data_IF_106599175774
#
_entry.id   IF_106599175774
#
_cell.length_a   1.000
_cell.length_b   1.000
_cell.length_c   1.000
_cell.angle_alpha   90.00
_cell.angle_beta   90.00
_cell.angle_gamma   90.00
#
_symmetry.space_group_name_H-M   'P 1'
#
loop_
_entity.id
_entity.type
_entity.pdbx_description
1 polymer ?
#
# COMPACT_ATOMS: atom_id res chain seq x y z
N UNK A 1 -27.56 -12.16 -1.05
CA UNK A 1 -27.91 -10.96 -1.22
C UNK A 1 -26.60 -9.77 -1.12
N UNK A 2 -26.58 -9.67 -2.82
CA UNK A 2 -25.41 -8.47 -2.70
C UNK A 2 -25.84 -7.21 -2.75
N UNK A 3 -25.47 -6.87 -1.15
CA UNK A 3 -25.98 -5.09 -0.87
C UNK A 3 -24.60 -4.03 -2.18
N UNK A 4 -25.37 -3.19 -2.51
CA UNK A 4 -23.84 -2.34 -3.33
C UNK A 4 -23.14 -2.24 -2.45
N UNK A 5 -21.38 -2.43 -2.36
CA UNK A 5 -20.55 -2.31 -1.54
C UNK A 5 -20.83 -0.55 -1.39
N UNK A 6 -20.24 -0.24 -0.07
CA UNK A 6 -19.95 1.49 0.02
C UNK A 6 -19.03 1.87 -1.05
N UNK A 7 -19.52 3.09 -1.80
CA UNK A 7 -18.52 3.76 -3.13
C UNK A 7 -17.14 3.86 -2.47
N UNK A 8 -17.08 4.44 -0.71
CA UNK A 8 -15.55 4.90 0.01
C UNK A 8 -14.73 3.36 -0.09
N UNK A 9 -15.73 1.95 0.07
CA UNK A 9 -14.96 1.05 -0.03
C UNK A 9 -14.27 0.57 -0.95
N UNK A 10 -14.59 0.71 -2.47
CA UNK A 10 -14.15 0.47 -4.08
C UNK A 10 -13.21 1.57 -4.09
N UNK A 11 -13.44 2.58 -3.70
CA UNK A 11 -12.02 4.15 -3.59
C UNK A 11 -11.12 3.19 -2.69
N UNK A 12 -10.58 3.52 -1.63
CA UNK A 12 -10.20 2.38 -0.92
C UNK A 12 -9.23 1.41 -1.90
N UNK A 13 -9.99 0.63 -2.36
CA UNK A 13 -9.41 -0.63 -3.00
C UNK A 13 -8.82 -0.39 -3.72
N UNK A 14 -9.28 0.61 -5.04
CA UNK A 14 -8.59 1.18 -5.77
C UNK A 14 -7.47 2.11 -5.81
N UNK A 15 -7.25 2.72 -4.39
CA UNK A 15 -5.82 3.29 -4.26
C UNK A 15 -4.64 2.41 -3.81
N UNK A 16 -5.52 1.13 -2.76
CA UNK A 16 -4.31 0.21 -2.51
C UNK A 16 -4.04 -0.79 -3.90
N UNK A 17 -5.01 -0.56 -4.89
CA UNK A 17 -4.34 -1.18 -6.38
C UNK A 17 -3.27 -0.89 -6.98
N UNK A 18 -3.48 0.67 -6.89
CA UNK A 18 -2.93 1.75 -7.41
C UNK A 18 -1.18 1.50 -6.80
N UNK A 19 -1.44 1.89 -5.44
CA UNK A 19 -0.11 1.43 -4.30
C UNK A 19 0.71 0.48 -5.25
N UNK A 20 0.10 -0.46 -4.72
CA UNK A 20 0.49 -2.10 -5.32
C UNK A 20 1.45 -2.15 -6.38
N UNK A 21 0.61 -1.99 -7.67
CA UNK A 21 1.22 -1.40 -9.18
C UNK A 21 2.80 -0.81 -8.84
N UNK A 22 2.50 0.65 -8.11
CA UNK A 22 3.59 1.55 -8.27
C UNK A 22 4.78 0.78 -7.33
N UNK A 23 4.63 0.30 -6.43
CA UNK A 23 5.40 -0.70 -5.54
C UNK A 23 5.95 -1.24 -6.14
N UNK A 24 5.45 -2.08 -6.62
CA UNK A 24 6.08 -3.09 -7.31
C UNK A 24 6.56 -3.26 -8.49
N UNK A 25 6.43 -1.92 -9.34
CA UNK A 25 7.12 -1.56 -10.34
C UNK A 25 8.43 -0.83 -9.93
N UNK A 26 8.21 0.20 -8.96
CA UNK A 26 9.33 0.91 -8.21
C UNK A 26 10.27 -0.02 -7.68
N UNK A 27 9.91 -1.34 -6.79
CA UNK A 27 10.77 -1.85 -6.22
C UNK A 27 11.05 -3.00 -6.90
N UNK A 28 10.68 -3.30 -8.22
CA UNK A 28 11.54 -4.15 -9.00
C UNK A 28 12.55 -3.33 -10.08
N UNK A 29 12.49 -1.79 -9.85
CA UNK A 29 13.18 -0.84 -10.57
C UNK A 29 14.38 -0.74 -9.61
N UNK A 30 14.30 -0.79 -8.42
CA UNK A 30 15.35 -0.83 -7.19
C UNK A 30 15.96 -1.83 -7.71
N UNK A 31 15.37 -2.74 -7.37
CA UNK A 31 16.09 -4.24 -7.12
C UNK A 31 16.95 -4.42 -8.25
N UNK A 32 16.57 -4.12 -9.27
CA UNK A 32 17.58 -4.57 -10.82
C UNK A 32 18.36 -3.73 -10.76
N UNK A 33 18.21 -2.61 -10.60
CA UNK A 33 19.37 -1.65 -10.50
C UNK A 33 20.35 -1.42 -9.44
N UNK A 34 19.63 -1.29 -8.19
CA UNK A 34 20.95 -1.83 -7.00
C UNK A 34 21.77 -3.09 -7.78
N UNK A 35 20.86 -4.15 -8.01
CA UNK A 35 21.62 -5.69 -8.28
C UNK A 35 23.22 -4.88 -9.33
N UNK A 36 22.59 -4.81 -10.43
CA UNK A 36 23.12 -4.09 -11.45
C UNK A 36 24.36 -3.17 -10.61
N UNK A 37 24.30 -2.41 -10.04
CA UNK A 37 25.24 -1.32 -9.06
C UNK A 37 26.30 -2.12 -8.83
N UNK A 38 25.76 -3.32 -7.94
CA UNK A 38 26.70 -4.15 -7.11
C UNK A 38 27.28 -5.24 -8.08
N UNK A 39 27.06 -5.69 -9.41
CA UNK A 39 27.77 -6.59 -10.61
C UNK A 39 29.17 -4.80 -10.80
N UNK A 40 28.50 -4.12 -11.18
CA UNK A 40 29.21 -3.25 -11.55
C UNK A 40 30.92 -2.81 -10.80
N UNK A 41 30.74 -3.56 -9.28
CA UNK A 41 31.79 -3.02 -8.14
C UNK A 41 31.38 -2.03 -7.28
N UNK A 42 30.16 -1.38 -7.08
CA UNK A 42 29.26 -0.64 -6.58
C UNK A 42 28.91 -1.37 -5.27
N UNK A 43 29.64 -2.01 -4.39
CA UNK A 43 29.46 -3.45 -3.57
C UNK A 43 28.40 -3.16 -2.72
N UNK A 44 28.37 -2.51 -1.49
CA UNK A 44 27.78 -1.82 -0.42
C UNK A 44 26.92 -1.15 -0.71
N UNK A 45 26.85 0.60 -1.56
CA UNK A 45 25.83 0.88 -1.99
C UNK A 45 24.76 0.12 -2.64
N UNK A 46 25.10 -0.81 -3.73
CA UNK A 46 24.49 -1.56 -4.99
C UNK A 46 23.46 -2.45 -3.95
N UNK A 47 24.32 -3.13 -3.19
CA UNK A 47 23.08 -4.14 -2.24
C UNK A 47 22.28 -3.61 -1.35
N UNK A 48 22.83 -2.58 -0.83
CA UNK A 48 21.74 -1.98 -0.08
C UNK A 48 20.08 -1.19 -0.75
N UNK A 49 20.76 -0.83 -2.10
CA UNK A 49 19.49 -0.04 -2.82
C UNK A 49 19.19 -1.47 -3.36
N UNK A 50 19.66 -2.56 -3.66
CA UNK A 50 18.86 -3.59 -3.94
C UNK A 50 18.08 -4.31 -2.87
N UNK A 51 18.53 -4.46 -1.62
CA UNK A 51 18.20 -4.26 -0.73
C UNK A 51 16.57 -3.91 0.07
N UNK A 52 16.47 -2.12 -0.38
CA UNK A 52 15.34 -1.87 -0.17
C UNK A 52 14.44 -2.00 -1.28
N UNK A 53 14.93 -2.12 -2.67
CA UNK A 53 13.63 -2.31 -3.98
C UNK A 53 13.24 -3.53 -3.53
N UNK A 54 13.74 -4.51 -3.00
CA UNK A 54 12.88 -5.96 -2.45
C UNK A 54 12.11 -5.80 -1.72
N UNK A 55 12.24 -4.60 -0.28
CA UNK A 55 11.31 -4.56 0.63
C UNK A 55 9.71 -4.10 0.32
N UNK A 56 10.54 -2.47 -0.91
CA UNK A 56 9.34 -1.96 -1.56
C UNK A 56 8.52 -3.09 -2.47
N UNK A 57 9.13 -3.83 -3.50
CA UNK A 57 8.30 -4.89 -3.75
C UNK A 57 7.48 -5.77 -3.24
N UNK A 58 8.24 -6.24 -1.97
CA UNK A 58 7.19 -7.02 -0.97
C UNK A 58 5.49 -6.17 -0.38
N UNK A 59 6.18 -4.77 -0.04
CA UNK A 59 5.37 -3.98 0.37
C UNK A 59 4.02 -3.80 -0.29
N UNK A 60 4.55 -3.66 -2.14
CA UNK A 60 3.56 -3.76 -2.88
C UNK A 60 2.57 -4.86 -3.58
N UNK A 61 3.04 -5.95 -2.72
CA UNK A 61 2.18 -7.64 -2.90
C UNK A 61 1.82 -7.43 -1.55
N UNK A 62 1.71 -6.81 -0.67
CA UNK A 62 1.42 -6.52 0.80
C UNK A 62 -0.51 -5.49 0.19
N UNK A 63 0.05 -4.73 -0.46
CA UNK A 63 -0.96 -3.51 -0.87
C UNK A 63 -2.45 -4.62 -1.53
N UNK A 64 -1.92 -5.50 -2.44
CA UNK A 64 -3.23 -6.43 -3.13
C UNK A 64 -3.48 -7.29 -2.10
N UNK A 65 -3.18 -7.78 -1.32
CA UNK A 65 -4.16 -8.27 -0.08
C UNK A 65 -4.50 -7.45 0.82
N UNK A 66 -4.05 -6.32 1.27
CA UNK A 66 -4.91 -4.94 1.93
C UNK A 66 -6.28 -4.72 0.86
N UNK A 67 -5.81 -4.44 -0.59
CA UNK A 67 -6.68 -4.45 -1.95
C UNK A 67 -7.75 -5.52 -1.21
N UNK A 68 -7.84 -6.42 -1.47
CA UNK A 68 -8.35 -8.05 -1.36
C UNK A 68 -9.29 -7.75 -0.12
N UNK A 69 -8.39 -7.67 0.70
CA UNK A 69 -9.35 -7.77 2.13
C UNK A 69 -10.39 -6.96 2.36
N UNK A 70 -9.86 -5.39 1.70
CA UNK A 70 -10.95 -4.13 2.33
C UNK A 70 -12.01 -4.43 1.36
N UNK A 71 -11.87 -4.86 0.08
CA UNK A 71 -12.88 -5.54 -1.02
C UNK A 71 -13.87 -6.45 -0.27
N UNK A 72 -13.53 -7.43 0.27
CA UNK A 72 -14.32 -8.38 1.06
C UNK A 72 -14.53 -8.18 2.25
N UNK A 73 -14.11 -6.57 3.09
CA UNK A 73 -14.79 -5.86 3.92
C UNK A 73 -14.05 -6.60 5.44
N UNK A 74 -13.30 -7.50 5.21
CA UNK A 74 -12.31 -7.95 6.54
C UNK A 74 -11.79 -6.88 7.42
N UNK A 75 -12.52 -7.49 8.74
CA UNK A 75 -11.87 -6.65 9.29
C UNK A 75 -10.36 -6.05 9.76
N UNK A 76 -9.49 -7.44 9.52
CA UNK A 76 -8.00 -7.09 9.68
C UNK A 76 -7.14 -5.66 8.34
N UNK A 77 -8.09 -6.08 7.48
CA UNK A 77 -7.29 -5.50 6.03
C UNK A 77 -7.97 -3.76 6.80
N UNK A 78 -8.87 -3.58 7.34
CA UNK A 78 -8.94 -1.87 7.53
C UNK A 78 -7.88 -1.56 8.79
N UNK A 79 -7.61 -2.75 9.67
CA UNK A 79 -6.59 -2.41 10.77
C UNK A 79 -5.42 -1.82 10.08
N UNK A 80 -4.70 -2.83 9.25
CA UNK A 80 -3.51 -3.25 8.47
C UNK A 80 -3.68 -1.58 7.13
N UNK A 81 -4.77 -1.38 6.59
CA UNK A 81 -4.93 -0.17 5.95
C UNK A 81 -4.49 1.54 6.77
N UNK A 82 -4.96 1.18 8.38
CA UNK A 82 -5.05 2.60 8.70
C UNK A 82 -3.44 2.42 9.58
N UNK A 83 -3.11 1.38 9.98
CA UNK A 83 -1.43 1.43 9.96
C UNK A 83 0.18 1.78 8.98
N UNK A 84 -0.64 1.11 7.57
CA UNK A 84 -0.09 1.31 6.39
C UNK A 84 -0.08 2.70 5.60
N UNK A 85 -1.75 3.47 6.27
CA UNK A 85 -1.55 5.15 5.68
C UNK A 85 -1.01 5.94 6.99
N UNK A 86 -0.65 5.86 8.06
CA UNK A 86 -0.20 6.22 9.21
C UNK A 86 1.11 6.32 8.61
N UNK A 87 2.02 5.31 8.56
CA UNK A 87 3.69 4.88 7.89
C UNK A 87 3.23 5.85 6.69
N UNK A 88 2.44 5.76 5.44
CA UNK A 88 2.91 6.34 4.18
C UNK A 88 2.55 7.59 4.47
N UNK A 89 2.30 8.50 5.51
CA UNK A 89 2.73 9.96 5.90
C UNK A 89 3.87 10.29 5.84
N UNK A 90 4.75 10.21 6.18
CA UNK A 90 6.25 10.13 6.13
C UNK A 90 6.59 9.95 4.68
N UNK A 91 5.95 9.63 3.52
CA UNK A 91 6.20 9.18 2.26
C UNK A 91 6.01 11.17 1.35
N UNK A 92 6.32 12.36 1.88
CA UNK A 92 5.89 13.06 1.58
C UNK A 92 6.65 13.73 -0.32
N UNK A 93 5.56 13.95 -0.76
CA UNK A 93 4.30 14.81 -0.65
C UNK A 93 3.03 13.99 -1.22
N UNK A 94 3.70 13.38 -1.97
CA UNK A 94 2.63 12.32 -2.70
C UNK A 94 1.58 11.26 -1.54
N UNK A 95 2.89 10.51 -0.92
CA UNK A 95 2.14 9.56 -0.09
C UNK A 95 1.51 9.98 1.09
N UNK A 96 1.72 11.67 1.44
CA UNK A 96 1.17 12.03 2.71
C UNK A 96 -0.61 12.38 2.45
N UNK A 97 -0.40 12.97 0.76
CA UNK A 97 -2.13 13.04 0.56
C UNK A 97 -2.73 12.16 0.16
N UNK A 98 -2.23 10.73 -0.35
CA UNK A 98 -3.01 9.70 -0.48
C UNK A 98 -3.06 9.04 0.87
N UNK A 99 -2.15 9.12 2.14
CA UNK A 99 -2.81 8.50 3.30
C UNK A 99 -4.12 8.90 4.13
N UNK A 100 -3.86 10.67 3.70
CA UNK A 100 -5.11 11.28 4.42
C UNK A 100 -6.30 10.65 3.58
N UNK A 101 -6.35 10.57 2.59
CA UNK A 101 -7.27 10.64 1.81
C UNK A 101 -7.64 9.02 2.69
N UNK A 102 -7.14 7.95 2.10
CA UNK A 102 -6.56 6.96 2.78
C UNK A 102 -7.70 6.76 4.28
N UNK A 103 -7.02 7.80 4.93
CA UNK A 103 -7.45 7.19 6.56
C UNK A 103 -8.68 8.38 6.43
N UNK A 104 -9.00 9.43 6.25
CA UNK A 104 -10.17 10.30 5.87
C UNK A 104 -11.23 9.40 5.45
N UNK A 105 -11.30 8.45 4.90
CA UNK A 105 -11.86 7.31 4.18
C UNK A 105 -12.46 6.26 5.11
N UNK A 106 -11.55 5.57 5.93
CA UNK A 106 -11.65 4.44 6.80
C UNK A 106 -12.71 5.04 8.33
N UNK A 107 -12.37 6.44 8.31
CA UNK A 107 -13.02 6.86 9.37
C UNK A 107 -14.57 7.16 9.48
N UNK A 108 -14.76 7.40 7.47
CA UNK A 108 -16.25 7.96 7.65
C UNK A 108 -17.63 6.84 8.23
N UNK A 109 -18.30 7.07 8.44
CA UNK A 109 -19.33 6.33 9.78
C UNK A 109 -19.55 5.19 8.62
N UNK A 110 -20.25 5.24 6.99
CA UNK A 110 -21.06 4.41 6.19
C UNK A 110 -19.45 3.36 5.86
N UNK A 111 -18.08 4.06 6.07
CA UNK A 111 -17.18 2.50 6.51
C UNK A 111 -17.03 2.10 7.50
N UNK A 112 -17.25 2.47 8.53
CA UNK A 112 -17.02 1.80 10.08
C UNK A 112 -17.92 0.82 9.91
N UNK A 113 -19.64 1.28 9.70
CA UNK A 113 -20.45 0.63 9.84
C UNK A 113 -20.48 -0.35 8.97
N UNK A 114 -19.98 -0.86 7.98
CA UNK A 114 -19.61 -1.32 6.29
C UNK A 114 -19.01 -2.94 7.65
N UNK A 115 -17.25 -2.29 8.02
CA UNK A 115 -16.62 -3.22 9.05
C UNK A 115 -17.34 -3.45 10.13
N UNK A 116 -18.64 -3.53 10.74
CA UNK A 116 -18.84 -4.05 11.84
C UNK A 116 -18.66 -2.96 13.09
N UNK A 117 -17.97 -1.86 12.79
CA UNK A 117 -18.01 -0.71 14.03
C UNK A 117 -18.30 0.30 14.34
N UNK A 118 -19.08 0.65 15.13
CA UNK A 118 -19.64 1.59 15.70
C UNK A 118 -18.65 2.95 15.76
#
# INVERSE_FOLDING_TARGET
>A
MGGEKPTGTVVLTVLYVIEGLFGIAYGAMLASGGGMMGFAGMGLAGSLLAGIGAIVLIIGLIDFAVAYGLWNLRPWARTVAIIFAIIGLLGFPIGTIISIIILWYLFKPEIKEAFGVQ
#
